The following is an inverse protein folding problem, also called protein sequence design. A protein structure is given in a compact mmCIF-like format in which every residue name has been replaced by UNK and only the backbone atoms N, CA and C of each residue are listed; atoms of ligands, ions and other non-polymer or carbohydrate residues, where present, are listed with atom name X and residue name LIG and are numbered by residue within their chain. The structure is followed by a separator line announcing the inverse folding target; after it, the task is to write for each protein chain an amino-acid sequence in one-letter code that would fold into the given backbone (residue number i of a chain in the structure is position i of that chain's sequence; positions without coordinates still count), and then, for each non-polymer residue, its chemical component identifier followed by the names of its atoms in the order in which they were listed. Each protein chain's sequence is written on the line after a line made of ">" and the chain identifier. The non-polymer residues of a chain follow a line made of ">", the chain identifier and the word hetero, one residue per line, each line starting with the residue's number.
data_IF_322016419389
#
_entry.id   IF_322016419389
#
_cell.length_a   1.000
_cell.length_b   1.000
_cell.length_c   1.000
_cell.angle_alpha   90.00
_cell.angle_beta   90.00
_cell.angle_gamma   90.00
#
_symmetry.space_group_name_H-M   'P 1'
#
loop_
_entity.id
_entity.type
_entity.pdbx_description
1 polymer ?
#
# COMPACT_ATOMS: atom_id res chain seq x y z
N UNK A 1 6.33 -2.79 -17.76
CA UNK A 1 5.63 -1.71 -16.94
C UNK A 1 5.68 -3.00 -16.14
N UNK A 2 5.61 -2.54 -14.14
CA UNK A 2 6.21 -3.49 -13.24
C UNK A 2 5.31 -4.37 -13.02
N UNK A 3 3.97 -4.08 -12.88
CA UNK A 3 2.91 -4.67 -12.74
C UNK A 3 2.20 -5.12 -13.95
N UNK A 4 2.78 -6.74 -14.16
CA UNK A 4 2.49 -7.92 -14.98
C UNK A 4 1.16 -8.12 -15.07
N UNK A 5 0.27 -7.78 -17.00
CA UNK A 5 -0.79 -8.56 -16.92
C UNK A 5 -1.20 -10.10 -15.94
N UNK A 6 0.15 -11.15 -15.90
CA UNK A 6 -0.35 -12.22 -15.06
C UNK A 6 -0.60 -11.68 -13.44
N UNK A 7 0.52 -10.88 -13.17
CA UNK A 7 0.20 -10.53 -11.80
C UNK A 7 -1.45 -9.82 -11.30
N UNK A 8 -1.80 -9.35 -12.17
CA UNK A 8 -3.02 -8.95 -12.24
C UNK A 8 -4.06 -9.94 -11.93
N UNK A 9 -4.30 -10.58 -12.71
CA UNK A 9 -4.32 -12.18 -12.64
C UNK A 9 -5.01 -12.96 -11.73
N UNK A 10 -3.48 -13.17 -11.25
CA UNK A 10 -2.97 -14.06 -9.96
C UNK A 10 -4.22 -13.29 -8.54
N UNK A 11 -4.05 -11.95 -8.41
CA UNK A 11 -4.74 -11.07 -7.59
C UNK A 11 -6.06 -11.46 -7.88
N UNK A 12 -6.75 -11.27 -9.18
CA UNK A 12 -8.36 -10.97 -9.31
C UNK A 12 -8.73 -12.99 -9.01
N UNK A 13 -7.82 -13.45 -9.38
CA UNK A 13 -8.55 -15.08 -9.46
C UNK A 13 -8.47 -15.29 -7.98
N UNK A 14 -7.73 -14.58 -7.02
CA UNK A 14 -7.93 -14.64 -5.04
C UNK A 14 -8.55 -14.23 -4.86
N UNK A 15 -9.42 -12.94 -5.40
CA UNK A 15 -10.36 -12.11 -5.46
C UNK A 15 -11.56 -13.09 -5.67
N UNK A 16 -11.81 -14.53 -6.38
CA UNK A 16 -13.03 -14.48 -6.35
C UNK A 16 -13.04 -14.46 -8.22
N UNK A 17 -12.70 -13.54 -9.18
CA UNK A 17 -12.71 -12.83 -10.45
C UNK A 17 -13.02 -14.38 -11.09
N UNK A 18 -14.15 -14.85 -12.31
CA UNK A 18 -13.67 -15.73 -13.13
C UNK A 18 -13.86 -15.25 -14.27
N UNK A 19 -14.26 -13.86 -15.33
CA UNK A 19 -13.72 -13.39 -16.22
C UNK A 19 -13.31 -12.24 -16.04
N UNK A 20 -12.63 -11.32 -17.03
CA UNK A 20 -11.61 -10.21 -16.86
C UNK A 20 -11.64 -9.16 -18.27
N UNK A 21 -12.34 -8.29 -18.42
CA UNK A 21 -12.48 -7.53 -19.43
C UNK A 21 -10.77 -6.85 -20.00
N UNK A 22 -10.09 -6.39 -20.63
CA UNK A 22 -8.83 -6.30 -20.95
C UNK A 22 -9.07 -4.53 -20.35
N UNK A 23 -9.48 -3.86 -20.22
CA UNK A 23 -9.45 -2.68 -19.80
C UNK A 23 -9.54 -2.25 -18.78
N UNK A 24 -9.38 -3.45 -17.60
CA UNK A 24 -9.14 -3.67 -16.37
C UNK A 24 -7.80 -3.78 -15.97
N UNK A 25 -6.93 -3.75 -16.97
CA UNK A 25 -5.47 -3.75 -16.46
C UNK A 25 -4.67 -2.49 -15.95
N UNK A 26 -5.35 -1.70 -17.08
CA UNK A 26 -4.75 -0.02 -16.73
C UNK A 26 -4.94 0.83 -15.34
N UNK A 27 -6.83 0.36 -15.36
CA UNK A 27 -7.57 0.59 -13.96
C UNK A 27 -6.97 0.39 -12.88
N UNK A 28 -6.54 -1.03 -12.69
CA UNK A 28 -5.75 -2.07 -11.54
C UNK A 28 -4.89 -1.63 -11.56
N UNK A 29 -3.50 -0.66 -12.44
CA UNK A 29 -2.52 0.10 -12.09
C UNK A 29 -2.69 1.29 -11.48
N UNK A 30 -3.34 1.59 -12.02
CA UNK A 30 -3.99 3.00 -11.46
C UNK A 30 -4.40 3.05 -10.08
N UNK A 31 -4.96 2.07 -9.92
CA UNK A 31 -5.78 2.35 -8.18
C UNK A 31 -4.37 1.45 -7.47
N UNK A 32 -3.61 0.65 -8.00
CA UNK A 32 -2.46 0.39 -7.09
C UNK A 32 -1.69 1.89 -7.07
N UNK A 33 -1.60 2.47 -8.07
CA UNK A 33 -0.51 3.42 -7.55
C UNK A 33 -1.53 4.83 -6.60
N UNK A 34 -2.67 5.04 -6.90
CA UNK A 34 -3.55 5.79 -6.14
C UNK A 34 -3.09 5.07 -4.05
N UNK A 35 -3.73 4.09 -4.36
CA UNK A 35 -3.46 3.49 -3.10
C UNK A 35 -2.09 3.24 -1.96
N UNK A 36 -0.76 3.48 -3.41
CA UNK A 36 0.74 3.35 -2.33
C UNK A 36 0.51 5.03 -2.12
N UNK A 37 0.37 5.73 -3.12
CA UNK A 37 0.60 7.55 -3.06
C UNK A 37 0.09 7.57 -1.69
N UNK A 38 -1.20 6.72 -1.64
CA UNK A 38 -1.90 7.56 -0.59
C UNK A 38 -1.51 6.86 1.07
N UNK A 39 -0.67 5.48 0.81
CA UNK A 39 0.02 4.98 2.06
C UNK A 39 1.45 5.74 2.43
N UNK A 40 1.93 6.27 1.04
CA UNK A 40 3.50 7.42 0.99
C UNK A 40 3.06 8.43 1.99
N UNK A 41 1.91 9.55 1.90
CA UNK A 41 1.83 10.60 1.73
C UNK A 41 1.43 10.59 3.51
N UNK A 42 0.83 9.47 4.25
CA UNK A 42 0.17 9.37 5.41
C UNK A 42 1.92 8.67 6.12
N UNK A 43 2.64 7.85 5.57
CA UNK A 43 3.84 7.57 6.36
C UNK A 43 4.83 8.75 6.45
N UNK A 44 4.72 9.89 5.47
CA UNK A 44 5.35 10.90 5.66
C UNK A 44 4.74 11.97 6.74
N UNK A 45 3.43 12.38 6.52
CA UNK A 45 2.80 12.98 7.56
C UNK A 45 2.98 12.12 9.28
N UNK A 46 2.91 11.07 9.20
CA UNK A 46 3.59 10.48 10.56
C UNK A 46 4.85 10.75 11.29
N UNK A 47 5.90 10.73 10.13
CA UNK A 47 7.37 11.11 10.46
C UNK A 47 7.13 12.25 10.75
N UNK A 48 6.99 13.21 9.92
CA UNK A 48 6.92 14.53 10.34
C UNK A 48 6.60 14.93 11.40
N UNK A 49 5.43 14.80 11.73
CA UNK A 49 4.72 15.03 13.08
C UNK A 49 5.07 14.41 14.38
N UNK A 50 5.63 13.72 14.06
CA UNK A 50 6.14 12.67 15.29
C UNK A 50 7.73 13.19 15.59
N UNK A 51 8.24 13.83 14.75
CA UNK A 51 9.49 14.32 14.89
C UNK A 51 9.78 15.35 15.59
N UNK A 52 10.53 15.35 16.48
CA UNK A 52 10.70 16.80 17.67
C UNK A 52 12.42 16.88 17.28
N UNK A 53 12.51 18.07 17.86
CA UNK A 53 13.92 18.59 17.89
C UNK A 53 14.89 17.85 18.41
N UNK A 54 14.49 17.07 20.20
CA UNK A 54 14.86 15.95 20.69
C UNK A 54 14.99 14.80 20.08
N UNK A 55 13.96 14.24 19.50
CA UNK A 55 14.05 12.82 19.07
C UNK A 55 13.15 12.95 17.71
N UNK A 56 14.01 12.27 16.63
CA UNK A 56 13.36 11.86 15.37
C UNK A 56 13.03 10.47 15.68
N UNK A 57 11.16 10.27 15.02
CA UNK A 57 10.68 9.05 14.82
C UNK A 57 11.54 8.49 13.25
N UNK A 58 12.15 7.32 13.42
CA UNK A 58 12.49 6.46 12.15
C UNK A 58 11.91 5.65 12.04
N UNK A 59 10.83 4.94 12.61
CA UNK A 59 10.23 3.58 12.54
C UNK A 59 8.66 4.16 12.59
N UNK A 60 7.95 3.68 11.61
CA UNK A 60 6.48 3.97 11.25
C UNK A 60 5.84 1.96 11.24
N UNK A 61 4.65 1.69 12.09
CA UNK A 61 4.08 0.28 12.42
C UNK A 61 3.02 0.60 11.29
N UNK A 62 2.15 -0.48 11.33
CA UNK A 62 1.10 -0.83 10.58
C UNK A 62 0.28 -0.12 11.49
N UNK A 63 0.20 0.30 13.34
CA UNK A 63 -0.80 0.71 14.15
C UNK A 63 -1.06 2.02 13.61
N UNK A 64 -0.03 2.92 13.12
CA UNK A 64 0.36 4.39 12.47
C UNK A 64 -1.26 4.36 11.49
N UNK A 65 -1.01 3.37 10.72
CA UNK A 65 -2.24 3.31 9.84
C UNK A 65 -3.46 3.17 9.79
N UNK A 66 -4.10 2.64 10.88
CA UNK A 66 -5.58 1.76 10.83
C UNK A 66 -5.46 0.59 10.39
N UNK A 67 -4.64 -0.03 9.44
CA UNK A 67 -4.54 -0.93 9.24
C UNK A 67 -3.67 -2.03 9.46
N UNK A 68 -3.87 -2.35 10.93
CA UNK A 68 -2.79 -3.08 11.60
C UNK A 68 -2.62 -4.42 10.89
N UNK A 69 -1.49 -5.09 10.37
CA UNK A 69 -1.04 -6.06 10.05
C UNK A 69 0.10 -6.87 10.84
N UNK A 70 -0.78 -7.80 11.58
CA UNK A 70 -0.09 -8.73 12.72
C UNK A 70 1.46 -9.39 12.25
N UNK A 71 2.60 -9.22 13.19
CA UNK A 71 3.63 -9.72 12.54
C UNK A 71 5.05 -8.71 12.11
N UNK A 72 3.94 -7.77 12.41
CA UNK A 72 5.45 -6.23 12.01
C UNK A 72 5.09 -4.92 13.17
N UNK A 73 5.29 -5.60 14.91
CA UNK A 73 5.12 -4.54 15.52
C UNK A 73 6.43 -4.34 15.81
N UNK A 74 6.88 -3.32 16.32
CA UNK A 74 8.32 -3.08 16.67
C UNK A 74 9.13 -3.97 17.63
N UNK A 75 10.58 -3.75 17.30
CA UNK A 75 11.17 -4.94 16.90
C UNK A 75 12.23 -4.12 18.52
#
# INVERSE_FOLDING_TARGET
>A
MGITKPAIRRLARRGGVVRMSTTIYDEVRKAVKDRLEKILYHLVVVLESSSTQRFERKTITTRDMGNTIYGFGPV
#
